data_IF_576480418176
#
_entry.id   IF_576480418176
#
_cell.length_a   1.000
_cell.length_b   1.000
_cell.length_c   1.000
_cell.angle_alpha   90.00
_cell.angle_beta   90.00
_cell.angle_gamma   90.00
#
_symmetry.space_group_name_H-M   'P 1'
#
loop_
_entity.id
_entity.type
_entity.pdbx_description
1 polymer ?
#
# COMPACT_ATOMS: atom_id res chain seq x y z
N UNK A 1 -14.84 -39.86 -19.31
CA UNK A 1 -14.15 -39.78 -18.28
C UNK A 1 -13.84 -38.32 -17.79
N UNK A 2 -14.04 -37.60 -16.88
CA UNK A 2 -13.60 -36.15 -16.54
C UNK A 2 -12.23 -35.41 -16.78
N UNK A 3 -12.01 -34.75 -18.05
CA UNK A 3 -10.95 -33.69 -18.10
C UNK A 3 -10.84 -32.55 -17.00
N UNK A 4 -9.90 -33.07 -15.66
CA UNK A 4 -10.24 -31.58 -14.48
C UNK A 4 -8.82 -30.78 -15.55
N UNK A 5 -9.45 -29.61 -16.35
CA UNK A 5 -9.02 -28.74 -16.61
C UNK A 5 -8.81 -28.18 -15.59
N UNK A 6 -6.94 -28.15 -15.38
CA UNK A 6 -6.57 -27.33 -14.35
C UNK A 6 -7.15 -25.85 -14.40
N UNK A 7 -7.33 -24.94 -13.75
CA UNK A 7 -7.70 -23.72 -13.64
C UNK A 7 -6.08 -22.96 -13.31
N UNK A 8 -5.54 -22.18 -14.78
CA UNK A 8 -4.33 -21.96 -14.75
C UNK A 8 -4.95 -20.54 -13.64
N UNK A 9 -3.78 -20.03 -12.74
CA UNK A 9 -4.70 -18.56 -12.13
C UNK A 9 -4.44 -17.43 -13.31
N UNK A 10 -5.24 -17.40 -14.00
CA UNK A 10 -5.56 -16.29 -14.97
C UNK A 10 -4.75 -15.18 -14.49
N UNK A 11 -3.30 -14.80 -14.40
CA UNK A 11 -2.87 -13.54 -14.15
C UNK A 11 -3.82 -12.28 -14.48
N UNK A 12 -4.17 -11.49 -13.74
CA UNK A 12 -5.25 -10.05 -14.00
C UNK A 12 -4.00 -9.57 -14.93
N UNK A 13 -4.97 -8.81 -16.04
CA UNK A 13 -4.03 -7.67 -16.86
C UNK A 13 -3.43 -6.63 -15.52
N UNK A 14 -2.46 -5.52 -16.60
CA UNK A 14 -2.27 -4.76 -15.43
C UNK A 14 -3.30 -3.93 -15.35
N UNK A 15 -3.98 -3.61 -16.20
CA UNK A 15 -5.67 -2.41 -15.92
C UNK A 15 -6.42 -3.11 -15.02
N UNK A 16 -6.46 -4.33 -15.37
CA UNK A 16 -7.11 -5.22 -13.90
C UNK A 16 -6.79 -4.73 -12.76
N UNK A 17 -5.44 -5.24 -12.52
CA UNK A 17 -4.70 -5.00 -11.44
C UNK A 17 -5.23 -3.04 -11.13
N UNK A 18 -4.94 -2.54 -11.84
CA UNK A 18 -5.34 -1.13 -11.46
C UNK A 18 -6.25 -0.79 -10.85
N UNK A 19 -7.18 -1.13 -11.87
CA UNK A 19 -8.87 -0.93 -11.64
C UNK A 19 -8.87 -1.68 -10.20
N UNK A 20 -8.27 -2.72 -9.46
CA UNK A 20 -8.70 -3.38 -8.64
C UNK A 20 -8.72 -2.21 -7.19
N UNK A 21 -7.51 -1.53 -7.30
CA UNK A 21 -6.74 -0.75 -6.83
C UNK A 21 -7.08 0.54 -6.66
N UNK A 22 -8.43 1.12 -7.50
CA UNK A 22 -8.98 2.50 -7.61
C UNK A 22 -9.57 2.25 -6.58
N UNK A 23 -9.90 3.57 -5.94
CA UNK A 23 -10.49 4.15 -4.83
C UNK A 23 -10.08 3.75 -3.31
N UNK A 24 -8.74 2.92 -3.39
CA UNK A 24 -7.60 3.20 -2.24
C UNK A 24 -6.94 4.61 -2.50
N UNK A 25 -7.21 5.23 -1.15
CA UNK A 25 -6.22 6.53 -1.25
C UNK A 25 -4.95 5.79 -0.40
N UNK A 26 -3.72 6.98 -0.58
CA UNK A 26 -2.75 6.89 0.33
C UNK A 26 -2.39 8.35 -0.12
N UNK A 27 -1.78 8.60 1.29
CA UNK A 27 -1.03 9.93 1.13
C UNK A 27 0.24 10.29 1.10
N UNK A 28 0.69 11.54 -0.16
CA UNK A 28 2.10 11.83 -0.29
C UNK A 28 2.37 13.48 0.21
N UNK A 29 3.20 13.72 0.40
CA UNK A 29 4.19 15.36 0.53
C UNK A 29 4.37 15.48 -0.53
N UNK A 30 3.60 16.60 -0.80
CA UNK A 30 4.53 16.90 -2.41
C UNK A 30 4.98 18.80 -2.20
N UNK A 31 5.86 18.91 -3.20
CA UNK A 31 6.18 20.71 -2.88
C UNK A 31 4.93 21.54 -3.58
N UNK A 32 5.23 22.91 -3.43
CA UNK A 32 4.41 24.10 -4.19
C UNK A 32 4.20 23.67 -5.40
N UNK A 33 5.13 22.95 -6.51
CA UNK A 33 4.95 22.56 -7.93
C UNK A 33 4.14 21.11 -7.91
N UNK A 34 3.41 20.52 -6.98
CA UNK A 34 3.14 19.16 -7.11
C UNK A 34 3.67 18.25 -6.80
N UNK A 35 5.60 17.98 -6.91
CA UNK A 35 6.05 16.93 -7.33
C UNK A 35 5.92 16.49 -5.90
N UNK A 36 6.55 15.26 -5.88
CA UNK A 36 7.08 14.08 -4.79
C UNK A 36 7.67 14.69 -4.27
N UNK A 37 8.22 15.11 -2.86
CA UNK A 37 9.01 14.62 -1.97
C UNK A 37 9.90 13.76 -1.81
N UNK A 38 11.15 13.69 -2.28
CA UNK A 38 11.71 11.90 -2.40
C UNK A 38 13.09 12.24 -1.60
N UNK A 39 13.17 10.87 -0.69
CA UNK A 39 14.11 10.95 0.18
C UNK A 39 15.57 10.21 0.07
N UNK A 40 16.36 10.61 -0.08
CA UNK A 40 17.88 9.86 -0.81
C UNK A 40 17.96 9.37 0.15
N UNK A 41 18.43 8.05 -0.08
CA UNK A 41 19.50 7.53 1.53
C UNK A 41 21.12 8.02 1.15
N UNK A 42 21.66 8.33 2.05
CA UNK A 42 23.03 9.14 2.11
C UNK A 42 24.14 7.33 2.13
N UNK A 43 23.41 6.14 2.34
CA UNK A 43 24.62 5.20 2.86
C UNK A 43 24.44 4.36 1.22
N UNK A 44 23.28 4.02 0.73
CA UNK A 44 23.45 3.52 -0.57
C UNK A 44 23.62 4.45 -1.98
N UNK A 45 23.25 5.48 -1.92
CA UNK A 45 23.52 6.76 -3.33
C UNK A 45 22.77 6.46 -4.58
N UNK A 46 21.49 5.39 -4.75
CA UNK A 46 21.54 5.43 -6.01
C UNK A 46 19.82 5.19 -5.98
N UNK A 47 19.04 5.50 -5.14
CA UNK A 47 17.55 5.45 -5.49
C UNK A 47 17.27 6.15 -4.53
N UNK A 48 16.45 7.41 -5.22
CA UNK A 48 15.41 8.15 -4.66
C UNK A 48 14.13 7.65 -4.16
N UNK A 49 13.51 8.03 -2.56
CA UNK A 49 12.69 6.94 -2.27
C UNK A 49 11.02 7.84 -1.93
N UNK A 50 10.08 7.57 -2.97
CA UNK A 50 8.50 8.21 -2.41
C UNK A 50 8.16 7.38 -1.59
N UNK A 51 7.69 8.38 -0.15
CA UNK A 51 6.77 7.77 0.87
C UNK A 51 5.39 8.46 0.48
N UNK A 52 4.77 6.76 1.04
CA UNK A 52 3.08 6.75 0.42
C UNK A 52 2.64 6.39 1.90
N UNK A 53 2.07 7.13 2.72
CA UNK A 53 1.50 6.98 3.97
C UNK A 53 0.01 6.21 3.57
N UNK A 54 -0.41 5.28 4.77
CA UNK A 54 -2.38 5.14 4.37
C UNK A 54 -2.49 5.63 5.22
N UNK A 55 -1.83 6.64 6.27
CA UNK A 55 -3.22 7.56 7.18
C UNK A 55 -2.27 8.88 6.59
N UNK A 56 -3.11 9.95 6.63
CA UNK A 56 -2.83 11.54 6.49
C UNK A 56 -2.36 11.86 7.61
N UNK A 57 -2.43 11.54 8.88
CA UNK A 57 -1.77 12.49 9.85
C UNK A 57 -0.02 11.73 9.90
N UNK A 58 0.27 10.59 9.37
CA UNK A 58 1.42 9.92 9.01
C UNK A 58 2.04 11.06 8.24
N UNK A 59 1.31 11.21 7.27
CA UNK A 59 1.99 12.26 5.99
C UNK A 59 2.29 13.37 6.21
N UNK A 60 1.41 14.19 7.42
CA UNK A 60 1.68 15.28 7.97
C UNK A 60 2.69 15.76 8.74
N UNK A 61 2.83 14.42 9.67
CA UNK A 61 4.25 14.38 10.27
C UNK A 61 5.60 14.40 9.45
N UNK A 62 5.63 13.59 8.53
CA UNK A 62 6.71 13.39 7.51
C UNK A 62 6.97 15.14 7.08
N UNK A 63 5.24 15.46 6.69
CA UNK A 63 5.58 17.56 6.18
C UNK A 63 6.13 18.07 7.51
N UNK A 64 5.65 18.07 8.30
CA UNK A 64 6.50 18.35 9.50
C UNK A 64 8.49 18.53 9.58
N UNK A 65 8.35 17.01 9.63
CA UNK A 65 9.97 16.93 9.64
C UNK A 65 10.44 17.33 8.00
N UNK A 66 10.07 17.39 7.12
CA UNK A 66 10.50 17.95 5.95
C UNK A 66 10.56 19.47 5.87
N UNK A 67 9.44 20.31 6.57
CA UNK A 67 9.71 21.68 6.99
C UNK A 67 10.89 21.70 8.48
N UNK A 68 11.13 21.19 8.96
CA UNK A 68 12.13 21.63 9.72
C UNK A 68 13.24 20.79 9.29
N UNK A 69 14.13 19.94 8.63
CA UNK A 69 14.79 19.33 7.93
C UNK A 69 15.18 20.18 6.79
N UNK A 70 14.46 20.95 5.80
CA UNK A 70 14.89 21.18 4.56
C UNK A 70 13.60 22.45 4.51
N UNK A 71 13.68 23.62 5.11
CA UNK A 71 12.75 24.79 5.03
C UNK A 71 12.75 25.51 3.60
N UNK A 72 13.57 24.64 2.82
CA UNK A 72 13.57 25.40 0.98
C UNK A 72 12.43 24.30 0.57
N UNK A 73 12.64 23.22 0.45
CA UNK A 73 11.43 22.07 0.02
C UNK A 73 10.30 22.16 0.90
N UNK A 74 10.24 22.29 1.92
CA UNK A 74 8.93 22.52 2.96
C UNK A 74 8.37 23.82 2.55
N UNK A 75 8.79 25.12 2.31
CA UNK A 75 7.87 25.79 2.02
C UNK A 75 6.91 25.77 0.62
N UNK A 76 5.45 26.00 0.91
CA UNK A 76 4.50 25.43 0.16
C UNK A 76 4.47 23.74 0.01
N UNK A 77 4.87 23.19 1.22
CA UNK A 77 4.85 21.40 0.74
C UNK A 77 3.21 21.40 1.39
N UNK A 78 2.84 20.14 0.96
CA UNK A 78 1.25 20.23 1.48
C UNK A 78 1.39 18.59 1.36
N UNK A 79 0.49 17.73 2.02
CA UNK A 79 -0.15 16.14 1.98
C UNK A 79 -1.08 16.73 0.55
N UNK A 80 -1.11 15.57 -0.06
CA UNK A 80 -1.59 15.32 -1.41
C UNK A 80 -2.36 13.66 -1.31
N UNK A 81 -4.00 13.22 -1.12
CA UNK A 81 -4.31 12.28 -1.41
C UNK A 81 -3.84 11.74 -3.20
N UNK A 82 -3.33 10.20 -3.40
CA UNK A 82 -3.12 9.76 -4.18
C UNK A 82 -4.18 8.43 -4.17
N UNK A 83 -3.98 7.80 -5.27
CA UNK A 83 -4.83 6.44 -5.22
C UNK A 83 -3.39 5.56 -5.56
N UNK A 84 -4.06 4.68 -5.12
CA UNK A 84 -3.08 3.02 -5.16
C UNK A 84 -2.71 2.80 -6.74
N UNK A 85 -3.72 3.34 -7.89
CA UNK A 85 -3.94 2.38 -9.31
C UNK A 85 -2.95 3.59 -10.04
N UNK A 86 -3.00 4.88 -9.62
CA UNK A 86 -1.92 5.80 -10.05
C UNK A 86 -0.52 5.78 -9.44
N UNK A 87 -0.26 5.44 -8.31
CA UNK A 87 1.49 4.83 -7.89
C UNK A 87 1.61 3.56 -8.76
N UNK A 88 0.59 2.62 -8.70
CA UNK A 88 1.09 1.13 -9.78
C UNK A 88 1.34 1.66 -10.89
N UNK A 89 0.54 2.69 -11.55
CA UNK A 89 1.14 3.31 -12.86
C UNK A 89 1.99 3.94 -13.42
N UNK A 90 2.04 4.63 -11.87
CA UNK A 90 3.41 5.53 -12.07
C UNK A 90 5.23 4.41 -12.15
N UNK A 91 5.43 4.27 -13.06
CA UNK A 91 7.09 4.05 -13.39
C UNK A 91 8.03 5.40 -13.39
N UNK A 92 8.71 5.68 -12.25
CA UNK A 92 9.77 6.72 -12.45
C UNK A 92 10.65 6.07 -12.45
N UNK A 93 11.29 6.27 -13.27
CA UNK A 93 13.14 5.63 -13.64
C UNK A 93 13.90 6.36 -12.61
N UNK A 94 14.67 5.57 -11.79
CA UNK A 94 15.24 5.27 -10.64
C UNK A 94 14.37 6.19 -9.15
N UNK A 95 13.15 5.77 -9.03
CA UNK A 95 12.13 6.35 -8.05
C UNK A 95 11.55 4.82 -7.54
N UNK A 96 12.05 4.50 -6.28
CA UNK A 96 11.33 3.62 -5.40
C UNK A 96 10.76 4.41 -4.40
N UNK A 97 9.14 3.96 -4.48
CA UNK A 97 7.88 3.94 -3.71
C UNK A 97 7.79 3.44 -2.45
N UNK A 98 7.86 3.88 -1.33
CA UNK A 98 7.57 2.72 -0.29
C UNK A 98 6.32 3.48 0.77
N UNK A 99 5.45 2.19 1.04
CA UNK A 99 4.28 2.42 1.51
C UNK A 99 5.04 2.12 3.23
N UNK A 100 4.28 3.65 3.60
CA UNK A 100 4.38 3.61 5.22
C UNK A 100 2.89 2.64 5.62
N UNK A 101 3.01 1.57 6.11
CA UNK A 101 1.54 1.40 7.10
C UNK A 101 0.85 2.02 8.00
N UNK A 102 -0.50 1.47 8.30
CA UNK A 102 -0.75 1.88 9.24
C UNK A 102 -0.49 1.11 10.67
N UNK A 103 -0.04 1.99 11.92
CA UNK A 103 0.33 1.56 12.81
C UNK A 103 -0.31 0.59 13.68
N UNK A 104 -1.30 0.43 13.81
CA UNK A 104 -2.81 0.15 14.33
C UNK A 104 -3.12 -1.73 13.06
N UNK A 105 -2.96 -1.25 11.49
CA UNK A 105 -2.52 -2.47 11.31
C UNK A 105 -1.51 -4.11 11.37
N UNK A 106 -0.05 -3.15 11.75
CA UNK A 106 1.03 -3.78 11.73
C UNK A 106 0.40 -4.47 12.96
N UNK A 107 -0.10 -3.76 14.03
CA UNK A 107 -0.54 -4.78 15.43
C UNK A 107 -1.23 -5.82 15.28
N UNK A 108 -2.28 -5.46 14.26
CA UNK A 108 -3.57 -6.58 13.99
C UNK A 108 -2.78 -7.36 13.01
N UNK A 109 -1.80 -7.27 12.32
CA UNK A 109 -1.02 -8.51 12.10
C UNK A 109 -0.14 -9.03 12.71
N UNK A 110 0.58 -8.36 13.55
CA UNK A 110 1.17 -9.12 14.68
C UNK A 110 0.30 -10.12 15.46
N UNK A 111 -0.71 -9.83 15.67
CA UNK A 111 -1.84 -10.09 16.64
C UNK A 111 -2.18 -11.56 16.08
N UNK A 112 -2.37 -11.47 14.56
CA UNK A 112 -2.62 -12.71 13.86
C UNK A 112 -1.59 -13.85 13.63
N UNK A 113 -0.21 -13.16 13.44
CA UNK A 113 0.96 -14.07 13.45
C UNK A 113 1.66 -14.18 14.32
N UNK A 114 1.67 -15.20 15.57
CA UNK A 114 2.59 -15.42 16.67
C UNK A 114 4.24 -15.43 15.85
N UNK A 115 5.25 -15.40 16.64
CA UNK A 115 6.32 -14.56 16.27
C UNK A 115 6.93 -14.24 14.80
N UNK A 116 6.49 -12.89 14.74
CA UNK A 116 7.06 -12.62 13.70
C UNK A 116 7.48 -10.88 14.36
N UNK A 117 8.72 -10.55 14.25
CA UNK A 117 9.27 -9.19 14.72
C UNK A 117 8.97 -8.18 14.06
N UNK A 118 8.28 -8.47 12.95
CA UNK A 118 8.12 -6.97 12.54
C UNK A 118 7.24 -7.72 10.79
N UNK A 119 7.13 -6.32 9.41
CA UNK A 119 6.94 -6.84 8.32
C UNK A 119 7.55 -5.81 7.48
N UNK A 120 7.74 -6.63 6.47
CA UNK A 120 8.47 -6.12 5.41
C UNK A 120 7.07 -5.85 4.17
N UNK A 121 6.93 -4.96 3.90
CA UNK A 121 6.00 -4.41 3.07
C UNK A 121 4.29 -3.98 4.08
N UNK A 122 3.41 -3.87 3.53
CA UNK A 122 1.88 -3.19 4.15
C UNK A 122 1.03 -4.02 4.04
N UNK A 123 0.72 -4.39 5.59
CA UNK A 123 0.11 -5.62 5.71
C UNK A 123 -1.40 -6.25 5.10
N UNK A 124 -1.95 -6.83 4.75
CA UNK A 124 -3.39 -7.03 3.91
C UNK A 124 -4.17 -8.19 4.44
N UNK A 125 -5.39 -8.16 4.35
CA UNK A 125 -6.40 -9.14 5.77
C UNK A 125 -7.04 -9.39 4.64
N UNK A 126 -7.07 -11.28 4.56
CA UNK A 126 -8.13 -11.48 3.82
C UNK A 126 -8.95 -12.67 4.60
N UNK A 127 -10.64 -12.50 4.93
CA UNK A 127 -11.19 -14.04 5.19
C UNK A 127 -11.35 -15.02 4.28
N UNK A 128 -11.32 -16.08 5.35
CA UNK A 128 -11.15 -17.83 4.70
C UNK A 128 -12.50 -17.87 4.15
N UNK A 129 -13.43 -17.12 5.06
CA UNK A 129 -15.28 -17.41 4.88
C UNK A 129 -16.18 -16.47 3.50
N UNK A 130 -15.75 -15.43 3.47
CA UNK A 130 -15.73 -14.42 2.34
C UNK A 130 -15.48 -14.23 1.00
N UNK A 131 -16.30 -15.18 0.12
CA UNK A 131 -16.59 -15.26 -1.24
C UNK A 131 -17.32 -13.88 -1.80
N UNK A 132 -17.26 -13.16 -2.03
CA UNK A 132 -17.81 -12.54 -2.99
C UNK A 132 -18.19 -12.90 -4.65
N UNK A 133 -19.46 -12.85 -4.68
CA UNK A 133 -19.77 -12.78 -6.50
C UNK A 133 -19.81 -11.62 -7.30
N UNK A 134 -19.19 -11.48 -8.48
CA UNK A 134 -19.74 -10.02 -9.61
C UNK A 134 -19.98 -10.57 -10.42
N UNK A 135 -20.72 -10.85 -11.00
CA UNK A 135 -21.17 -11.48 -12.66
C UNK A 135 -20.90 -13.14 -12.33
N UNK A 136 -20.36 -13.79 -12.98
CA UNK A 136 -19.97 -15.27 -12.84
C UNK A 136 -18.29 -15.75 -12.52
N UNK A 137 -17.89 -14.91 -11.91
CA UNK A 137 -16.94 -14.60 -11.41
C UNK A 137 -16.83 -14.90 -9.50
N UNK A 138 -16.11 -15.49 -8.78
CA UNK A 138 -16.25 -16.07 -7.58
C UNK A 138 -14.39 -14.91 -6.50
N UNK A 139 -14.95 -13.81 -5.79
CA UNK A 139 -13.43 -13.13 -5.34
C UNK A 139 -13.25 -13.40 -3.88
N UNK A 140 -12.34 -13.50 -3.72
CA UNK A 140 -11.90 -13.50 -1.96
C UNK A 140 -11.71 -12.01 -1.83
N UNK A 141 -12.10 -11.08 -1.17
CA UNK A 141 -11.80 -9.77 -1.10
C UNK A 141 -10.75 -9.55 -0.26
N UNK A 142 -9.67 -8.51 -0.09
CA UNK A 142 -8.61 -8.26 0.55
C UNK A 142 -8.77 -6.73 0.59
N UNK A 143 -8.36 -6.58 2.45
CA UNK A 143 -8.55 -5.50 2.87
C UNK A 143 -7.05 -5.49 3.76
N UNK A 144 -6.91 -3.62 3.20
CA UNK A 144 -5.80 -3.20 4.06
C UNK A 144 -5.84 -2.57 5.26
N UNK A 145 -7.29 -2.85 5.94
CA UNK A 145 -7.53 -2.30 6.91
C UNK A 145 -8.67 -3.64 7.70
N UNK A 146 -7.98 -4.40 8.64
CA UNK A 146 -8.78 -5.10 9.95
C UNK A 146 -9.64 -4.15 10.47
N UNK A 147 -10.52 -3.30 10.41
CA UNK A 147 -11.65 -3.10 12.09
C UNK A 147 -11.76 -4.33 12.97
N UNK A 148 -11.31 -4.03 13.70
CA UNK A 148 -11.56 -4.93 15.14
C UNK A 148 -12.20 -6.01 15.47
N UNK A 149 -13.53 -6.05 14.72
CA UNK A 149 -14.93 -6.43 14.78
C UNK A 149 -15.80 -7.29 13.68
N UNK A 150 -14.73 -7.82 13.10
CA UNK A 150 -14.97 -9.17 12.04
C UNK A 150 -15.58 -10.11 12.73
N UNK A 151 -16.60 -10.90 12.73
CA UNK A 151 -16.85 -12.34 13.25
C UNK A 151 -16.20 -13.43 12.62
N UNK A 152 -14.84 -13.46 11.62
CA UNK A 152 -14.75 -14.29 10.98
C UNK A 152 -13.52 -14.10 10.99
N UNK A 153 -12.59 -15.52 11.14
CA UNK A 153 -11.36 -15.68 10.92
C UNK A 153 -10.62 -14.71 9.45
N UNK A 154 -9.69 -14.33 9.60
CA UNK A 154 -8.49 -13.91 8.62
C UNK A 154 -7.24 -14.21 8.75
N UNK A 155 -7.04 -14.56 7.12
CA UNK A 155 -5.60 -14.79 7.26
C UNK A 155 -5.13 -13.72 6.53
N UNK A 156 -3.61 -13.38 7.02
CA UNK A 156 -2.41 -12.43 6.56
C UNK A 156 -2.05 -12.93 5.23
N UNK A 157 -1.48 -11.91 4.10
CA UNK A 157 -1.27 -12.54 2.91
C UNK A 157 0.07 -11.21 2.82
N UNK A 158 1.42 -11.89 2.97
CA UNK A 158 2.77 -11.09 2.50
C UNK A 158 2.88 -10.92 0.77
N UNK A 159 2.79 -9.81 0.59
CA UNK A 159 3.07 -10.13 -0.90
C UNK A 159 5.02 -10.28 -0.70
N UNK A 160 4.81 -11.52 -1.35
CA UNK A 160 6.13 -11.99 -1.78
C UNK A 160 7.29 -10.89 -2.84
N UNK A 161 8.13 -10.06 -2.98
CA UNK A 161 8.69 -9.40 -3.66
C UNK A 161 9.23 -10.75 -5.14
#
# INVERSE_FOLDING_TARGET
GPHGAAAQPLALGPDEVARALTGTPVFTVCNSSNEFVLVSDPATGLRSLGLLCFRSEDADALLSHVRTRQPVLGKGAKVVPITLDQVYMLKAEGIAFRFLPDPLQIKNALQLKSGLTGFDGVPVFQSDLLVVKKQKKRYCPVYFQKVCQAPFPFTYLTQSG
#
